data_IF_422758793929
#
_entry.id   IF_422758793929
#
_cell.length_a   1.000
_cell.length_b   1.000
_cell.length_c   1.000
_cell.angle_alpha   90.00
_cell.angle_beta   90.00
_cell.angle_gamma   90.00
#
_symmetry.space_group_name_H-M   'P 1'
#
loop_
_entity.id
_entity.type
_entity.pdbx_description
1 polymer ?
#
# COMPACT_ATOMS: atom_id res chain seq x y z
N UNK A 1 0.95 8.30 -15.82
CA UNK A 1 0.83 7.23 -15.60
C UNK A 1 -0.95 6.05 -15.07
N UNK A 2 -1.11 5.22 -15.29
CA UNK A 2 -1.90 4.44 -14.73
C UNK A 2 -1.54 4.19 -13.26
N UNK A 3 -2.82 4.92 -12.45
CA UNK A 3 -2.85 4.47 -10.71
C UNK A 3 -2.76 3.12 -11.35
N UNK A 4 -2.29 2.74 -10.35
CA UNK A 4 -2.46 1.11 -10.02
C UNK A 4 -3.93 0.90 -9.30
N UNK A 5 -4.30 -0.25 -9.51
CA UNK A 5 -5.69 -0.46 -8.98
C UNK A 5 -5.28 -0.84 -7.61
N UNK A 6 -6.55 -0.69 -6.28
CA UNK A 6 -6.26 -0.87 -5.08
C UNK A 6 -5.14 -2.04 -4.94
N UNK A 7 -5.95 -3.42 -5.46
CA UNK A 7 -4.93 -4.91 -5.96
C UNK A 7 -3.83 -4.35 -6.05
N UNK A 8 -3.60 -4.31 -7.07
CA UNK A 8 -2.18 -4.15 -7.49
C UNK A 8 -1.26 -3.14 -6.15
N UNK A 9 -1.99 -2.55 -5.85
CA UNK A 9 -1.05 -1.69 -4.69
C UNK A 9 -0.71 -3.08 -4.01
N UNK A 10 -1.74 -3.41 -3.47
CA UNK A 10 -1.47 -4.70 -2.29
C UNK A 10 -0.40 -5.66 -2.78
N UNK A 11 -0.54 -6.25 -3.94
CA UNK A 11 0.36 -6.83 -4.75
C UNK A 11 1.55 -6.53 -4.61
N UNK A 12 2.19 -5.36 -4.92
CA UNK A 12 3.33 -4.68 -4.70
C UNK A 12 3.71 -4.75 -3.84
N UNK A 13 3.08 -3.84 -2.61
CA UNK A 13 3.40 -3.72 -1.04
C UNK A 13 3.94 -5.60 -0.83
N UNK A 14 2.78 -6.83 -1.23
CA UNK A 14 3.99 -8.31 -0.35
C UNK A 14 5.22 -7.98 -1.52
N UNK A 15 5.48 -7.43 -3.08
CA UNK A 15 6.38 -7.79 -3.18
C UNK A 15 7.78 -7.28 -2.92
N UNK A 16 7.03 -5.92 -2.13
CA UNK A 16 8.56 -5.14 -1.35
C UNK A 16 8.63 -6.30 0.06
N UNK A 17 9.99 -6.53 -0.02
CA UNK A 17 10.48 -6.79 1.42
C UNK A 17 10.87 -5.58 2.35
N UNK A 18 9.96 -5.07 2.75
CA UNK A 18 10.51 -4.08 3.89
C UNK A 18 10.43 -4.95 4.81
N UNK A 19 11.22 -4.21 5.16
CA UNK A 19 12.42 -5.15 6.69
C UNK A 19 11.45 -3.97 8.07
N UNK A 20 10.10 -4.16 8.51
CA UNK A 20 9.42 -3.28 9.32
C UNK A 20 9.73 -4.19 10.75
N UNK A 21 10.65 -3.63 11.87
CA UNK A 21 10.55 -3.65 13.05
C UNK A 21 9.69 -3.24 13.74
N UNK A 22 8.82 -3.61 14.42
CA UNK A 22 7.50 -3.57 15.53
C UNK A 22 8.38 -3.90 16.83
N UNK A 23 7.92 -2.89 17.90
CA UNK A 23 8.33 -3.68 19.64
C UNK A 23 9.58 -4.45 19.62
N UNK A 24 10.58 -4.23 18.90
CA UNK A 24 11.53 -5.34 18.86
C UNK A 24 11.86 -6.35 18.26
N UNK A 25 10.84 -6.84 17.13
CA UNK A 25 10.64 -8.04 16.64
C UNK A 25 10.48 -7.46 15.05
N UNK A 26 10.88 -8.52 13.83
CA UNK A 26 10.92 -8.00 12.71
C UNK A 26 9.45 -8.18 12.15
N UNK A 27 8.82 -7.99 11.13
CA UNK A 27 7.30 -7.81 11.10
C UNK A 27 7.61 -8.56 9.38
N UNK A 28 7.56 -10.23 9.34
CA UNK A 28 7.96 -10.27 7.95
C UNK A 28 6.51 -10.05 6.67
N UNK A 29 5.27 -9.96 7.51
CA UNK A 29 4.38 -9.70 6.49
C UNK A 29 3.39 -8.47 6.87
N UNK A 30 4.09 -7.39 6.30
CA UNK A 30 3.48 -6.01 6.61
C UNK A 30 1.98 -5.60 5.61
N UNK A 31 1.36 -6.91 5.00
CA UNK A 31 0.06 -6.46 4.69
C UNK A 31 -0.95 -7.18 5.70
N UNK A 32 -0.43 -8.67 5.80
CA UNK A 32 -1.31 -8.81 7.23
C UNK A 32 -1.48 -8.32 8.94
N UNK A 33 -0.59 -7.43 9.20
CA UNK A 33 -0.17 -7.04 10.26
C UNK A 33 -1.46 -6.07 10.62
N UNK A 34 -2.34 -6.47 12.29
CA UNK A 34 -3.65 -5.82 12.52
C UNK A 34 -3.13 -4.06 12.35
N UNK A 35 -2.00 -3.93 12.91
CA UNK A 35 -1.69 -2.61 13.01
C UNK A 35 -1.08 -1.48 12.07
N UNK A 36 -0.45 -2.18 10.59
CA UNK A 36 -0.19 -1.73 9.43
C UNK A 36 -1.50 -1.74 7.99
N UNK A 37 -2.54 -3.02 8.63
CA UNK A 37 -3.69 -2.61 8.04
C UNK A 37 -4.38 -1.56 7.87
N UNK A 38 -4.83 -0.93 8.84
CA UNK A 38 -5.19 0.55 8.62
C UNK A 38 -4.76 1.92 8.16
N UNK A 39 -3.59 1.70 7.98
CA UNK A 39 -2.57 2.78 7.05
C UNK A 39 -2.69 2.02 5.51
N UNK A 40 -2.39 1.17 5.15
CA UNK A 40 -2.59 0.37 3.89
C UNK A 40 -3.94 0.73 3.23
N UNK A 41 -5.17 0.78 4.05
CA UNK A 41 -6.55 0.48 3.76
C UNK A 41 -6.51 2.24 2.78
N UNK A 42 -6.23 2.71 4.37
CA UNK A 42 -5.80 4.26 3.79
C UNK A 42 -5.40 5.01 2.52
N UNK A 43 -4.06 3.83 1.97
CA UNK A 43 -3.50 4.06 0.54
C UNK A 43 -4.23 3.72 -0.22
N UNK A 44 -5.40 2.17 -0.37
CA UNK A 44 -5.82 2.15 -1.95
C UNK A 44 -7.23 3.16 -1.64
N UNK A 45 -7.76 3.22 -0.38
CA UNK A 45 -9.09 4.53 -0.59
C UNK A 45 -8.41 5.98 -1.24
N UNK A 46 -6.75 6.52 -1.20
CA UNK A 46 -6.58 7.53 -1.72
C UNK A 46 -6.44 7.27 -2.78
N UNK A 47 -5.57 6.21 -3.52
CA UNK A 47 -5.49 5.45 -4.76
C UNK A 47 -6.58 5.63 -5.68
N UNK A 48 -7.60 4.64 -5.30
CA UNK A 48 -8.84 4.92 -5.82
C UNK A 48 -9.70 6.17 -5.68
N UNK A 49 -9.54 7.10 -5.07
CA UNK A 49 -9.81 8.16 -4.70
C UNK A 49 -9.14 9.66 -5.52
N UNK A 50 -8.26 9.57 -6.26
CA UNK A 50 -7.58 10.44 -7.08
C UNK A 50 -8.45 10.45 -8.18
N UNK A 51 -9.24 11.46 -8.81
CA UNK A 51 -9.84 11.24 -10.20
C UNK A 51 -8.63 11.81 -11.08
N UNK A 52 -8.45 10.58 -11.89
CA UNK A 52 -7.78 10.84 -13.15
C UNK A 52 -7.31 12.22 -13.44
N UNK A 53 -6.12 12.36 -12.96
CA UNK A 53 -5.54 14.21 -13.23
C UNK A 53 -5.44 13.93 -15.03
N UNK A 54 -6.18 14.63 -15.69
CA UNK A 54 -6.24 14.42 -16.87
C UNK A 54 -4.13 14.99 -17.41
N UNK A 55 -3.23 14.42 -18.39
CA UNK A 55 -2.59 14.87 -18.48
C UNK A 55 -2.36 15.93 -19.34
N UNK A 56 -1.75 17.40 -18.64
CA UNK A 56 -1.47 18.61 -19.08
C UNK A 56 -0.09 17.84 -20.30
N UNK A 57 0.01 17.94 -21.03
CA UNK A 57 0.90 17.91 -22.22
C UNK A 57 0.89 19.17 -22.27
#
# INVERSE_FOLDING_TARGET
>A
MALMTGEQYVESMRKLNLQVYMFGKKVDNVVDNPILRPSLNSGIVNISAVPKYPKCI
#
